data_IF_062640569555
#
_entry.id   IF_062640569555
#
_cell.length_a   1.000
_cell.length_b   1.000
_cell.length_c   1.000
_cell.angle_alpha   90.00
_cell.angle_beta   90.00
_cell.angle_gamma   90.00
#
_symmetry.space_group_name_H-M   'P 1'
#
loop_
_entity.id
_entity.type
_entity.pdbx_description
1 polymer ?
#
# COMPACT_ATOMS: atom_id res chain seq x y z
N UNK A 1 2.95 7.41 -7.22
CA UNK A 1 1.88 8.34 -6.76
C UNK A 1 1.46 8.59 -5.14
N UNK A 2 1.01 9.93 -5.12
CA UNK A 2 1.29 10.48 -3.50
C UNK A 2 -0.57 10.25 -3.75
N UNK A 3 -1.28 9.94 -2.41
CA UNK A 3 -1.97 10.29 -2.34
C UNK A 3 -2.19 10.67 -0.74
N UNK A 4 -2.96 12.06 -0.24
CA UNK A 4 -3.25 13.01 0.64
C UNK A 4 -4.48 12.77 1.99
N UNK A 5 -4.51 12.77 2.56
CA UNK A 5 -5.78 12.83 3.20
C UNK A 5 -6.59 14.34 3.25
N UNK A 6 -7.87 14.32 2.88
CA UNK A 6 -8.16 15.26 2.71
C UNK A 6 -8.40 17.03 3.75
N UNK A 7 -7.36 17.84 3.54
CA UNK A 7 -7.33 18.91 4.56
C UNK A 7 -9.03 19.41 4.54
N UNK A 8 -9.13 19.44 6.52
CA UNK A 8 -9.87 20.61 7.03
C UNK A 8 -9.57 21.18 7.91
N UNK A 9 -10.92 21.56 8.94
CA UNK A 9 -10.51 22.67 9.87
C UNK A 9 -9.88 21.58 10.99
N UNK A 10 -9.65 20.16 11.19
CA UNK A 10 -8.53 19.84 11.96
C UNK A 10 -7.55 19.19 11.71
N UNK A 11 -7.56 19.13 10.18
CA UNK A 11 -6.19 18.40 9.33
C UNK A 11 -5.50 19.29 8.29
N UNK A 12 -4.56 19.66 8.74
CA UNK A 12 -3.54 20.52 7.73
C UNK A 12 -2.44 19.45 7.38
N UNK A 13 -1.81 20.01 6.00
CA UNK A 13 -0.76 18.85 5.47
C UNK A 13 0.32 19.91 5.20
N UNK A 14 1.18 20.42 5.72
CA UNK A 14 2.08 21.33 4.69
C UNK A 14 3.33 20.68 4.18
N UNK A 15 3.46 20.82 2.72
CA UNK A 15 4.04 19.58 1.52
C UNK A 15 5.07 20.39 1.21
N UNK A 16 6.01 20.39 0.45
CA UNK A 16 6.46 20.61 -0.76
C UNK A 16 6.89 19.81 -1.85
N UNK A 17 5.63 18.76 -1.68
CA UNK A 17 5.87 17.74 -3.28
C UNK A 17 4.88 17.45 -3.65
N UNK A 18 4.24 17.13 -4.57
CA UNK A 18 3.38 16.53 -5.64
C UNK A 18 3.42 15.59 -5.99
N UNK A 19 2.23 14.83 -6.16
CA UNK A 19 2.25 13.37 -6.95
C UNK A 19 2.80 13.68 -8.33
N UNK A 20 3.66 12.98 -8.95
CA UNK A 20 4.81 12.82 -9.91
C UNK A 20 6.27 13.98 -9.44
N UNK A 21 6.49 14.17 -8.96
CA UNK A 21 7.35 15.17 -8.35
C UNK A 21 8.73 14.16 -8.01
N UNK A 22 10.05 14.34 -8.10
CA UNK A 22 11.29 13.83 -8.04
C UNK A 22 11.33 13.83 -7.01
N UNK A 23 11.66 13.56 -5.52
CA UNK A 23 12.34 13.55 -4.34
C UNK A 23 13.86 13.38 -4.47
N UNK A 24 14.51 14.04 -4.47
CA UNK A 24 16.09 14.69 -4.52
C UNK A 24 16.80 14.41 -3.60
N UNK A 25 17.91 13.04 -3.38
CA UNK A 25 18.68 13.13 -2.01
C UNK A 25 19.60 13.74 -1.77
N UNK A 26 19.41 15.02 -2.48
CA UNK A 26 20.54 15.97 -1.94
C UNK A 26 19.65 16.92 -1.16
N UNK A 27 18.52 16.70 -0.62
CA UNK A 27 17.40 17.91 -0.10
C UNK A 27 16.91 17.25 1.09
N UNK A 28 16.17 17.57 2.15
CA UNK A 28 15.61 16.83 3.12
C UNK A 28 14.37 15.91 3.25
N UNK A 29 14.54 14.96 3.66
CA UNK A 29 14.25 13.58 3.24
C UNK A 29 12.44 14.00 3.85
N UNK A 30 11.98 15.06 4.45
CA UNK A 30 10.95 15.27 4.89
C UNK A 30 9.82 15.34 3.44
N UNK A 31 9.34 14.58 3.25
CA UNK A 31 7.96 14.85 1.98
C UNK A 31 7.01 15.90 2.40
N UNK A 32 6.53 15.52 3.89
CA UNK A 32 5.31 16.32 3.89
C UNK A 32 5.01 16.00 6.05
N UNK A 33 4.69 17.18 6.76
CA UNK A 33 4.31 17.51 7.70
C UNK A 33 2.48 17.20 7.88
N UNK A 34 2.32 16.50 8.24
CA UNK A 34 1.04 15.99 8.80
C UNK A 34 0.60 16.55 10.35
N UNK A 35 -0.43 17.63 10.38
CA UNK A 35 -1.24 18.18 11.58
C UNK A 35 -2.26 18.09 12.07
N UNK A 36 -2.62 17.48 12.89
CA UNK A 36 -4.25 16.79 13.17
C UNK A 36 -4.52 18.19 14.80
N UNK A 37 -5.64 18.65 14.72
CA UNK A 37 -5.77 19.28 16.10
C UNK A 37 -7.15 18.22 16.63
N UNK A 38 -7.27 18.21 17.90
CA UNK A 38 -8.41 17.40 18.94
C UNK A 38 -8.47 18.40 19.61
N UNK A 39 -9.96 18.06 20.76
CA UNK A 39 -10.18 18.81 22.05
C UNK A 39 -9.03 18.44 22.97
N UNK A 40 -8.59 17.07 22.90
CA UNK A 40 -7.88 16.54 23.27
C UNK A 40 -6.98 15.63 22.99
N UNK A 41 -6.16 15.07 23.66
CA UNK A 41 -4.89 13.91 23.47
C UNK A 41 -5.72 12.87 22.59
N UNK A 42 -6.42 12.27 23.40
CA UNK A 42 -7.59 10.98 22.88
C UNK A 42 -7.91 11.49 21.32
N UNK A 43 -8.72 12.38 21.28
CA UNK A 43 -9.63 12.86 19.90
C UNK A 43 -7.97 13.04 18.97
N UNK A 44 -7.29 13.90 19.36
CA UNK A 44 -5.94 14.06 18.35
C UNK A 44 -5.28 12.73 17.75
N UNK A 45 -5.15 11.84 18.59
CA UNK A 45 -4.74 10.60 18.41
C UNK A 45 -5.40 9.68 17.65
N UNK A 46 -6.58 9.76 18.13
CA UNK A 46 -7.54 8.91 16.92
C UNK A 46 -8.14 9.85 15.43
N UNK A 47 -7.88 10.82 15.56
CA UNK A 47 -7.91 11.34 14.35
C UNK A 47 -6.53 11.34 13.70
N UNK A 48 -5.56 11.59 13.88
CA UNK A 48 -4.44 11.41 13.65
C UNK A 48 -3.98 9.65 12.94
N UNK A 49 -4.50 8.90 13.93
CA UNK A 49 -4.58 7.80 12.84
C UNK A 49 -4.90 7.77 11.89
N UNK A 50 -6.51 7.96 11.52
CA UNK A 50 -7.47 7.90 10.44
C UNK A 50 -7.03 8.88 9.52
N UNK A 51 -6.40 9.65 9.54
CA UNK A 51 -5.45 10.72 8.78
C UNK A 51 -4.66 9.99 8.13
N UNK A 52 -3.28 9.33 9.09
CA UNK A 52 -2.12 8.50 8.38
C UNK A 52 -2.79 7.17 7.74
N UNK A 53 -4.03 6.42 7.50
CA UNK A 53 -4.98 5.18 7.05
C UNK A 53 -4.62 6.14 5.33
N UNK A 54 -4.91 7.71 5.13
CA UNK A 54 -6.06 7.75 4.16
C UNK A 54 -4.50 8.07 3.32
N UNK A 55 -3.34 8.15 4.27
CA UNK A 55 -1.74 8.43 3.46
C UNK A 55 -1.43 7.40 2.07
N UNK A 56 -1.38 7.43 1.13
CA UNK A 56 -0.89 6.58 0.31
C UNK A 56 0.65 7.03 -0.06
N UNK A 57 1.83 6.40 -0.51
CA UNK A 57 2.57 6.93 -0.96
C UNK A 57 3.41 5.63 -1.92
N UNK A 58 3.33 5.60 -3.42
CA UNK A 58 3.98 4.21 -4.13
C UNK A 58 5.47 5.14 -4.85
N UNK A 59 6.48 4.55 -4.47
CA UNK A 59 7.84 4.65 -5.34
C UNK A 59 8.82 4.74 -4.79
N UNK A 60 8.20 5.09 -3.54
CA UNK A 60 9.18 5.20 -2.12
C UNK A 60 9.06 4.99 -0.75
N UNK A 61 10.16 4.35 -0.11
CA UNK A 61 9.90 3.80 1.23
C UNK A 61 9.23 4.37 1.97
N UNK A 62 8.51 4.96 3.01
CA UNK A 62 8.24 6.44 4.03
C UNK A 62 8.03 4.85 5.09
N UNK A 63 7.83 6.42 6.44
CA UNK A 63 7.65 5.50 7.40
C UNK A 63 6.05 5.69 8.28
N UNK A 64 5.42 6.34 6.96
CA UNK A 64 4.01 6.34 7.47
C UNK A 64 3.28 5.12 8.30
N UNK A 65 3.85 3.65 7.96
CA UNK A 65 3.29 2.78 8.39
C UNK A 65 3.67 2.42 9.81
N UNK A 66 5.37 2.81 10.28
CA UNK A 66 5.71 3.13 11.93
C UNK A 66 4.81 4.45 12.81
N UNK A 67 4.53 6.05 11.91
CA UNK A 67 3.94 6.66 12.15
C UNK A 67 2.73 6.31 12.78
N UNK A 68 1.76 5.16 12.24
CA UNK A 68 0.59 5.04 12.69
C UNK A 68 0.71 4.19 13.63
N UNK A 69 1.56 2.90 13.88
CA UNK A 69 2.09 2.34 15.14
C UNK A 69 2.43 3.07 16.33
N UNK A 70 2.80 3.54 16.22
CA UNK A 70 3.63 4.61 17.00
C UNK A 70 2.36 5.69 18.10
N UNK A 71 1.30 6.35 17.06
CA UNK A 71 0.43 7.07 17.53
C UNK A 71 -0.86 6.19 18.23
N UNK A 72 -0.82 4.94 18.27
CA UNK A 72 -1.66 3.64 18.60
C UNK A 72 -1.01 3.20 19.85
N UNK A 73 0.66 3.13 20.18
CA UNK A 73 1.42 2.47 20.87
C UNK A 73 0.44 3.44 22.48
N UNK A 74 0.68 2.19 23.68
CA UNK A 74 0.19 2.64 24.86
C UNK A 74 0.85 3.78 25.00
N UNK A 75 2.13 3.64 25.72
CA UNK A 75 2.96 4.83 25.93
C UNK A 75 3.03 6.10 25.24
N UNK A 76 2.67 5.83 24.15
CA UNK A 76 2.86 7.67 23.13
C UNK A 76 1.24 7.98 23.83
N UNK A 77 0.16 7.08 23.66
CA UNK A 77 -1.21 7.02 23.89
C UNK A 77 -1.48 7.86 25.15
N UNK A 78 -1.02 7.66 26.01
CA UNK A 78 -0.67 7.75 27.22
C UNK A 78 0.22 8.82 28.43
N UNK A 79 1.30 9.35 27.06
CA UNK A 79 2.05 10.73 27.03
C UNK A 79 3.06 10.36 27.79
N UNK A 80 3.52 8.83 28.42
CA UNK A 80 4.44 8.63 29.21
C UNK A 80 6.01 8.08 27.91
N UNK A 81 6.17 9.69 27.13
CA UNK A 81 6.78 9.39 26.28
C UNK A 81 8.57 10.08 26.97
N UNK A 82 9.30 9.13 26.74
CA UNK A 82 11.07 9.38 26.36
C UNK A 82 11.88 9.18 25.23
N UNK A 83 12.87 9.64 25.39
CA UNK A 83 14.14 9.39 24.54
C UNK A 83 14.60 7.91 24.41
N UNK A 84 13.80 7.07 25.27
CA UNK A 84 14.30 5.73 24.93
C UNK A 84 12.81 4.81 24.31
N UNK A 85 12.18 5.30 24.17
CA UNK A 85 10.52 4.81 24.39
C UNK A 85 10.89 3.90 22.86
N UNK A 86 11.11 4.59 21.99
CA UNK A 86 10.84 3.91 20.50
C UNK A 86 11.96 2.48 20.80
N UNK A 87 12.74 2.53 21.03
CA UNK A 87 14.60 1.41 21.36
C UNK A 87 13.20 0.16 22.27
N UNK A 88 12.60 0.45 23.54
CA UNK A 88 11.85 -0.63 24.32
C UNK A 88 10.89 -1.05 23.35
N UNK A 89 10.32 -0.36 22.22
CA UNK A 89 9.29 -1.08 22.01
C UNK A 89 9.26 -1.24 20.42
N UNK A 90 10.68 -1.29 19.90
CA UNK A 90 11.26 -1.09 18.48
C UNK A 90 10.19 -2.32 17.79
N UNK A 91 10.48 -3.48 18.17
CA UNK A 91 10.09 -4.68 17.62
C UNK A 91 8.28 -5.04 17.11
N UNK A 92 7.67 -3.72 17.57
CA UNK A 92 6.19 -3.54 17.79
C UNK A 92 6.06 -2.70 16.42
N UNK A 93 6.84 -1.47 17.01
CA UNK A 93 6.97 -0.62 15.93
C UNK A 93 7.33 -0.30 14.70
N UNK A 94 8.23 -1.48 14.59
CA UNK A 94 9.13 -1.97 13.18
C UNK A 94 8.35 -2.92 12.57
N UNK A 95 7.64 -3.66 13.40
CA UNK A 95 6.79 -4.95 12.33
C UNK A 95 6.89 -4.90 11.09
N UNK A 96 7.00 -5.45 10.50
CA UNK A 96 7.04 -5.88 9.26
C UNK A 96 5.37 -6.49 8.61
N UNK A 97 4.40 -5.57 7.92
CA UNK A 97 3.04 -6.44 7.69
C UNK A 97 3.13 -7.83 7.09
N UNK A 98 2.58 -8.55 8.01
CA UNK A 98 2.27 -9.94 7.57
C UNK A 98 1.86 -10.10 5.45
N UNK A 99 2.48 -10.87 4.85
CA UNK A 99 2.12 -10.94 3.36
C UNK A 99 0.65 -11.89 3.71
N UNK A 100 -0.51 -11.55 3.35
CA UNK A 100 -1.23 -12.88 3.59
C UNK A 100 -2.19 -13.03 2.25
N UNK A 101 -2.91 -14.06 1.73
CA UNK A 101 -3.54 -14.71 0.58
C UNK A 101 -4.22 -13.90 0.10
N UNK A 102 -4.98 -12.67 0.39
CA UNK A 102 -6.09 -11.93 0.04
C UNK A 102 -5.08 -10.94 -0.53
N UNK A 103 -3.86 -10.45 0.26
CA UNK A 103 -2.87 -9.41 -0.85
C UNK A 103 -2.52 -9.67 -2.18
N UNK A 104 -1.99 -11.06 -1.81
CA UNK A 104 -1.42 -11.53 -3.16
C UNK A 104 -2.55 -11.89 -4.23
N UNK A 105 -4.12 -12.19 -4.40
CA UNK A 105 -4.94 -12.11 -4.72
C UNK A 105 -5.41 -10.98 -5.20
N UNK A 106 -5.17 -9.79 -4.26
CA UNK A 106 -5.39 -8.36 -4.88
C UNK A 106 -4.35 -7.67 -5.55
N UNK A 107 -3.06 -8.05 -5.57
CA UNK A 107 -1.88 -8.24 -6.18
C UNK A 107 -2.06 -8.47 -7.55
N UNK A 108 -2.43 -9.88 -7.79
CA UNK A 108 -3.15 -10.75 -9.16
C UNK A 108 -3.95 -9.74 -9.97
N UNK A 109 -4.81 -9.73 -9.76
CA UNK A 109 -6.18 -8.99 -9.89
C UNK A 109 -6.30 -7.52 -10.67
N UNK A 110 -4.85 -6.79 -9.69
CA UNK A 110 -4.78 -5.43 -10.12
C UNK A 110 -3.59 -6.07 -11.12
N UNK A 111 -3.07 -6.43 -11.44
CA UNK A 111 -2.05 -7.04 -12.38
C UNK A 111 -3.17 -7.28 -13.14
N UNK A 112 -4.31 -7.71 -13.40
CA UNK A 112 -4.72 -8.31 -14.81
C UNK A 112 -5.66 -7.19 -15.16
N UNK A 113 -6.35 -6.30 -14.69
CA UNK A 113 -6.87 -5.17 -14.70
C UNK A 113 -5.91 -4.58 -15.70
N UNK A 114 -4.54 -4.08 -15.10
CA UNK A 114 -4.11 -3.28 -15.54
C UNK A 114 -3.17 -3.47 -17.38
N UNK A 115 -3.32 -5.08 -17.49
CA UNK A 115 -3.07 -6.10 -18.67
C UNK A 115 -4.23 -5.49 -19.48
N UNK A 116 -5.55 -5.54 -19.01
CA UNK A 116 -7.17 -5.56 -19.90
C UNK A 116 -6.77 -4.19 -20.42
N UNK A 117 -6.42 -3.33 -19.31
CA UNK A 117 -6.45 -1.68 -19.88
C UNK A 117 -5.78 -1.49 -21.08
N UNK A 118 -4.48 -2.03 -21.26
CA UNK A 118 -3.24 -1.75 -21.73
C UNK A 118 -4.28 -2.59 -23.17
N UNK A 119 -4.71 -3.64 -23.12
CA UNK A 119 -5.13 -4.34 -24.39
C UNK A 119 -6.19 -3.64 -25.34
N UNK A 120 -7.40 -3.49 -24.74
CA UNK A 120 -8.03 -2.16 -24.96
C UNK A 120 -7.73 -1.37 -25.44
N UNK A 121 -6.52 -1.09 -25.13
CA UNK A 121 -5.75 0.61 -26.03
C UNK A 121 -5.46 0.17 -27.44
N UNK A 122 -5.28 -1.07 -27.62
CA UNK A 122 -4.87 -1.79 -28.76
C UNK A 122 -5.84 -1.91 -29.72
N UNK A 123 -7.08 -2.36 -29.23
CA UNK A 123 -8.42 -2.80 -30.06
C UNK A 123 -9.19 -1.77 -29.86
N UNK A 124 -9.78 -1.38 -31.42
CA UNK A 124 -10.69 -0.49 -31.70
C UNK A 124 -12.14 -1.09 -31.86
N UNK A 125 -12.16 -2.03 -31.40
CA UNK A 125 -13.25 -3.11 -31.08
C UNK A 125 -13.47 -3.61 -29.62
N UNK A 126 -13.91 -3.05 -28.85
CA UNK A 126 -14.07 -3.38 -27.61
C UNK A 126 -14.11 -5.05 -27.08
N UNK A 127 -15.19 -5.50 -27.39
CA UNK A 127 -16.25 -6.73 -27.69
C UNK A 127 -16.04 -7.81 -28.64
N UNK A 128 -14.44 -7.87 -28.95
CA UNK A 128 -14.63 -8.91 -30.00
C UNK A 128 -14.18 -10.10 -29.30
N UNK A 129 -14.26 -11.74 -29.55
CA UNK A 129 -13.34 -12.53 -28.91
C UNK A 129 -12.09 -12.70 -28.72
N UNK A 130 -11.27 -12.37 -29.29
CA UNK A 130 -9.83 -11.91 -28.85
C UNK A 130 -9.80 -10.61 -27.98
N UNK A 131 -10.54 -9.60 -27.92
CA UNK A 131 -10.16 -8.87 -27.07
C UNK A 131 -10.95 -9.30 -25.37
N UNK A 132 -11.24 -10.22 -25.22
CA UNK A 132 -11.24 -11.48 -23.53
C UNK A 132 -10.30 -11.92 -23.05
N UNK A 133 -9.90 -11.29 -21.57
CA UNK A 133 -8.98 -12.19 -21.14
C UNK A 133 -9.67 -13.05 -20.16
N UNK A 134 -10.43 -14.35 -21.04
CA UNK A 134 -10.32 -15.05 -20.08
C UNK A 134 -9.75 -16.51 -19.83
N UNK A 135 -8.83 -16.07 -20.54
CA UNK A 135 -7.75 -17.34 -20.66
C UNK A 135 -8.55 -18.39 -21.42
N UNK A 136 -9.22 -18.38 -22.44
CA UNK A 136 -9.79 -19.23 -23.34
C UNK A 136 -8.18 -20.11 -24.19
N UNK A 137 -8.52 -21.08 -24.68
CA UNK A 137 -7.18 -22.05 -25.32
C UNK A 137 -7.71 -23.23 -25.93
N UNK A 138 -7.07 -23.02 -26.82
CA UNK A 138 -7.74 -24.72 -28.10
C UNK A 138 -6.90 -26.12 -26.86
N UNK A 139 -7.84 -26.47 -26.52
CA UNK A 139 -7.10 -27.86 -25.92
C UNK A 139 -6.98 -27.80 -24.47
N UNK A 140 -6.95 -26.89 -24.15
CA UNK A 140 -6.07 -26.92 -22.89
C UNK A 140 -6.64 -25.72 -21.79
N UNK A 141 -6.94 -25.87 -20.27
CA UNK A 141 -6.92 -24.74 -19.74
C UNK A 141 -5.93 -23.35 -19.28
N UNK A 142 -6.03 -22.31 -19.70
CA UNK A 142 -4.80 -21.27 -18.97
C UNK A 142 -4.34 -21.88 -18.00
N UNK A 143 -3.35 -21.39 -17.71
CA UNK A 143 -2.91 -21.16 -16.38
C UNK A 143 -1.68 -20.22 -16.36
N UNK A 144 -1.63 -19.52 -15.45
CA UNK A 144 -0.77 -18.86 -15.14
C UNK A 144 0.15 -18.33 -13.70
N UNK A 145 1.50 -17.94 -14.10
CA UNK A 145 2.02 -17.77 -13.07
C UNK A 145 2.54 -16.35 -12.62
N UNK A 146 2.58 -15.71 -11.55
CA UNK A 146 3.03 -14.64 -11.21
C UNK A 146 3.90 -14.55 -10.29
N UNK A 147 4.94 -14.05 -10.21
CA UNK A 147 5.83 -14.04 -9.16
C UNK A 147 5.62 -12.58 -8.68
N UNK A 148 6.03 -12.73 -7.59
CA UNK A 148 6.55 -11.56 -6.54
C UNK A 148 7.27 -11.42 -5.98
N UNK A 149 7.88 -10.56 -5.53
CA UNK A 149 9.30 -10.51 -4.85
C UNK A 149 8.68 -8.93 -3.50
N UNK A 150 9.21 -9.61 -2.32
CA UNK A 150 8.93 -8.52 -1.37
C UNK A 150 10.05 -8.01 -0.87
N UNK A 151 10.54 -7.15 -1.10
CA UNK A 151 12.18 -7.07 -1.05
C UNK A 151 11.92 -6.63 0.80
N UNK A 152 11.37 -5.95 1.46
CA UNK A 152 11.36 -5.43 2.57
C UNK A 152 11.36 -7.37 3.53
N UNK A 153 10.92 -7.99 3.20
CA UNK A 153 11.34 -9.17 3.67
C UNK A 153 11.75 -10.72 3.05
N UNK A 154 12.67 -10.02 1.92
CA UNK A 154 13.58 -10.50 1.26
C UNK A 154 12.94 -12.61 0.47
N UNK A 155 11.42 -12.21 0.43
CA UNK A 155 10.52 -13.41 -0.21
C UNK A 155 10.61 -13.45 -1.00
N UNK A 156 10.12 -14.29 -2.18
CA UNK A 156 9.61 -14.19 -2.95
C UNK A 156 7.88 -15.49 -3.22
N UNK A 157 7.38 -15.24 -3.97
CA UNK A 157 5.99 -15.53 -3.82
C UNK A 157 5.71 -16.02 -5.41
N UNK A 158 5.35 -17.13 -5.41
CA UNK A 158 4.44 -17.54 -6.49
C UNK A 158 3.18 -17.78 -6.62
N UNK A 159 2.48 -17.14 -7.22
CA UNK A 159 0.44 -16.99 -6.89
C UNK A 159 0.45 -17.59 -8.76
N UNK A 160 -0.43 -18.68 -9.09
CA UNK A 160 -0.95 -19.39 -9.82
C UNK A 160 -2.38 -19.35 -10.17
N UNK A 161 -2.73 -18.91 -10.97
CA UNK A 161 -4.33 -18.64 -11.56
C UNK A 161 -4.38 -19.42 -12.46
N UNK A 162 -5.48 -20.40 -12.17
CA UNK A 162 -6.49 -21.38 -13.22
C UNK A 162 -7.67 -20.87 -13.69
N UNK A 163 -7.97 -20.43 -14.78
CA UNK A 163 -9.13 -20.09 -15.24
C UNK A 163 -10.28 -20.44 -15.44
N UNK A 164 -10.32 -21.96 -15.78
CA UNK A 164 -11.24 -22.74 -14.95
C UNK A 164 -10.83 -23.99 -14.36
N UNK A 165 -11.62 -23.94 -13.61
CA UNK A 165 -12.60 -23.64 -12.08
C UNK A 165 -11.65 -22.26 -11.91
N UNK A 166 -11.83 -20.93 -11.83
CA UNK A 166 -10.76 -19.67 -11.36
C UNK A 166 -10.48 -20.42 -10.02
N UNK A 167 -9.16 -20.24 -9.85
CA UNK A 167 -8.49 -20.98 -8.76
C UNK A 167 -7.34 -20.01 -8.40
N UNK A 168 -6.98 -19.22 -7.69
CA UNK A 168 -5.72 -19.15 -7.42
C UNK A 168 -4.82 -20.03 -5.93
N UNK A 169 -3.70 -20.14 -6.32
CA UNK A 169 -3.31 -21.24 -5.24
C UNK A 169 -1.90 -20.28 -4.91
N UNK A 170 -1.09 -19.54 -4.21
CA UNK A 170 -0.20 -18.82 -3.63
C UNK A 170 1.02 -20.12 -2.77
N UNK A 171 2.14 -19.98 -3.48
CA UNK A 171 3.28 -20.82 -2.78
C UNK A 171 4.57 -20.12 -2.46
N UNK A 172 4.81 -19.74 -1.07
CA UNK A 172 6.01 -19.06 -0.76
C UNK A 172 6.83 -19.85 0.32
#
# INVERSE_FOLDING_TARGET
VLCMPQESNDVRIDTGVAEGDEISPYYDPMIAKLIVWGSDRAEALSKMAAALEQVQAVGLSTNVAFLKRLVQCEPFASGCVDTGMIARHQDELLALPEVTVPVIAAAVAAQLEVEKARNNRYLNEPDTPWSQSDGWRVGAHAVRDFSFRIESQEIDITARLAYRPATLTVDG
#
